data_IF_377530880804
#
_entry.id   IF_377530880804
#
_cell.length_a   1.000
_cell.length_b   1.000
_cell.length_c   1.000
_cell.angle_alpha   90.00
_cell.angle_beta   90.00
_cell.angle_gamma   90.00
#
_symmetry.space_group_name_H-M   'P 1'
#
loop_
_entity.id
_entity.type
_entity.pdbx_description
1 polymer ?
#
# COMPACT_ATOMS: atom_id res chain seq x y z
N UNK A 1 -10.79 3.18 -32.51
CA UNK A 1 -10.01 2.66 -31.74
C UNK A 1 -10.30 2.97 -30.10
N UNK A 2 -10.71 2.49 -29.35
CA UNK A 2 -10.22 2.80 -27.62
C UNK A 2 -9.27 2.45 -27.36
N UNK A 3 -8.18 2.59 -27.61
CA UNK A 3 -6.73 3.00 -26.55
C UNK A 3 -7.53 2.41 -25.10
N UNK A 4 -6.78 0.64 -24.65
CA UNK A 4 -6.83 -0.02 -23.59
C UNK A 4 -6.96 0.97 -22.27
N UNK A 5 -6.88 1.17 -21.40
CA UNK A 5 -6.55 1.89 -20.29
C UNK A 5 -5.02 1.53 -19.38
N UNK A 6 -3.92 2.41 -18.95
CA UNK A 6 -2.25 2.42 -19.38
C UNK A 6 -2.36 1.37 -18.00
N UNK A 7 -2.78 0.78 -17.50
CA UNK A 7 -3.25 0.07 -15.91
C UNK A 7 -3.55 -1.46 -16.18
N UNK A 8 -4.59 -1.91 -17.85
CA UNK A 8 -5.38 -2.89 -18.04
C UNK A 8 -4.12 -4.09 -17.98
N UNK A 9 -4.66 -4.71 -17.21
CA UNK A 9 -3.86 -6.40 -16.94
C UNK A 9 -2.96 -5.71 -15.54
N UNK A 10 -2.89 -4.99 -15.03
CA UNK A 10 -1.44 -4.79 -14.19
C UNK A 10 -2.19 -4.60 -12.41
N UNK A 11 -1.59 -4.55 -11.91
CA UNK A 11 -1.88 -4.49 -10.54
C UNK A 11 -0.94 -3.42 -9.82
N UNK A 12 -1.46 -2.70 -8.98
CA UNK A 12 -0.61 -1.67 -8.01
C UNK A 12 -1.35 -1.85 -6.40
N UNK A 13 0.15 -1.64 -6.19
CA UNK A 13 0.37 -2.32 -4.10
C UNK A 13 0.06 -0.72 -3.62
N UNK A 14 -0.62 -0.43 -3.08
CA UNK A 14 -0.73 1.08 -2.46
C UNK A 14 -0.80 0.59 -1.10
N UNK A 15 0.81 1.17 -0.35
CA UNK A 15 0.45 1.17 1.21
C UNK A 15 -0.62 2.29 1.94
N UNK A 16 -0.87 2.25 3.42
CA UNK A 16 -1.58 3.65 3.69
C UNK A 16 -2.91 4.30 3.22
N UNK A 17 -3.50 2.72 2.43
CA UNK A 17 -4.28 3.27 1.73
C UNK A 17 -6.12 3.33 2.30
N UNK A 18 -5.69 3.27 3.69
CA UNK A 18 -7.30 3.78 4.40
C UNK A 18 -7.74 4.82 4.34
N UNK A 19 -6.77 6.56 4.09
CA UNK A 19 -7.06 8.08 3.99
C UNK A 19 -6.35 8.47 3.91
N UNK A 20 -6.61 9.70 3.39
CA UNK A 20 -5.68 10.68 2.42
C UNK A 20 -5.15 10.57 1.26
N UNK A 21 -3.67 10.99 1.52
CA UNK A 21 -3.06 10.66 -0.21
C UNK A 21 -3.48 9.33 -0.35
N UNK A 22 -3.15 8.39 0.24
CA UNK A 22 -3.10 7.07 -0.30
C UNK A 22 -4.60 6.27 -0.67
N UNK A 23 -5.74 6.90 -0.43
CA UNK A 23 -7.19 6.45 -1.33
C UNK A 23 -6.85 7.41 -2.44
N UNK A 24 -6.18 8.45 -2.15
CA UNK A 24 -6.61 9.59 -3.47
C UNK A 24 -5.67 9.04 -4.47
N UNK A 25 -3.85 8.99 -4.04
CA UNK A 25 -3.53 7.51 -5.26
C UNK A 25 -4.34 5.97 -5.39
N UNK A 26 -5.05 5.23 -4.91
CA UNK A 26 -4.91 4.25 -5.38
C UNK A 26 -6.47 5.01 -6.57
N UNK A 27 -6.71 6.00 -6.08
CA UNK A 27 -8.23 6.07 -6.69
C UNK A 27 -7.94 6.54 -8.24
N UNK A 28 -7.00 7.29 -8.63
CA UNK A 28 -6.01 7.63 -9.98
C UNK A 28 -5.44 6.04 -10.45
N UNK A 29 -4.85 5.28 -9.73
CA UNK A 29 -4.75 4.05 -10.45
C UNK A 29 -5.83 3.04 -10.81
N UNK A 30 -6.63 3.20 -10.09
CA UNK A 30 -8.50 2.43 -10.34
C UNK A 30 -9.06 3.34 -11.43
N UNK A 31 -8.29 4.36 -11.60
CA UNK A 31 -9.44 5.08 -12.78
C UNK A 31 -8.57 4.95 -14.36
N UNK A 32 -7.35 5.44 -14.30
CA UNK A 32 -6.09 4.63 -15.07
C UNK A 32 -6.38 3.06 -15.37
N UNK A 33 -7.25 1.89 -14.59
CA UNK A 33 -7.53 0.84 -15.12
C UNK A 33 -6.61 -0.28 -13.99
N UNK A 34 -5.69 0.20 -13.33
CA UNK A 34 -4.96 -1.02 -12.34
C UNK A 34 -6.17 -1.85 -11.24
N UNK A 35 -5.75 -3.19 -11.71
CA UNK A 35 -5.94 -3.68 -10.13
C UNK A 35 -5.77 -3.59 -9.05
N UNK A 36 -6.29 -3.27 -7.72
CA UNK A 36 -5.42 -2.43 -6.43
C UNK A 36 -5.31 -3.46 -5.29
N UNK A 37 -4.30 -3.53 -4.42
CA UNK A 37 -4.12 -4.24 -3.61
C UNK A 37 -3.45 -2.95 -2.37
N UNK A 38 -4.62 -3.43 -1.71
CA UNK A 38 -4.32 -2.12 -0.54
C UNK A 38 -4.22 -2.58 0.32
N UNK A 39 -3.25 -1.69 2.05
CA UNK A 39 -2.79 -2.17 3.01
C UNK A 39 -3.16 -1.06 3.50
N UNK A 40 -2.86 -1.14 5.08
CA UNK A 40 -3.20 -0.30 5.79
C UNK A 40 -3.81 -1.38 7.30
N UNK A 41 -3.56 -0.87 8.28
CA UNK A 41 -4.10 -1.41 9.44
C UNK A 41 -5.63 -1.91 9.70
N UNK A 42 -6.33 -0.88 9.51
CA UNK A 42 -8.06 -1.01 9.79
C UNK A 42 -8.17 -1.77 8.32
N UNK A 43 -8.94 -3.10 8.56
CA UNK A 43 -9.81 -3.92 7.47
C UNK A 43 -10.81 -3.08 6.74
N UNK A 44 -11.88 -2.84 8.09
CA UNK A 44 -13.25 -2.68 7.59
C UNK A 44 -12.77 -0.78 6.89
N UNK A 45 -11.72 0.41 6.96
CA UNK A 45 -11.49 0.90 6.46
C UNK A 45 -10.89 0.88 5.05
N UNK A 46 -10.33 -0.34 4.71
CA UNK A 46 -9.49 -0.57 3.51
C UNK A 46 -10.79 -1.09 2.96
N UNK A 47 -11.52 -2.18 3.55
CA UNK A 47 -12.94 -2.47 2.52
C UNK A 47 -13.49 -1.74 1.67
N UNK A 48 -14.17 -0.50 2.38
CA UNK A 48 -14.79 0.43 2.13
C UNK A 48 -14.49 0.99 1.24
N UNK A 49 -12.66 1.61 0.72
CA UNK A 49 -12.09 1.91 -0.04
C UNK A 49 -11.98 1.31 -1.18
N UNK A 50 -11.89 0.01 -1.36
CA UNK A 50 -11.64 -0.86 -2.02
C UNK A 50 -13.20 -1.61 -2.70
N UNK A 51 -14.24 -1.06 -1.88
CA UNK A 51 -15.95 -1.69 -2.73
C UNK A 51 -16.11 -0.16 -3.45
N UNK A 52 -15.68 1.25 -2.96
CA UNK A 52 -16.29 2.14 -3.60
C UNK A 52 -15.41 2.34 -4.85
N UNK A 53 -13.89 2.14 -5.18
CA UNK A 53 -12.78 1.84 -5.96
C UNK A 53 -13.36 1.08 -6.94
N UNK A 54 -13.77 -0.13 -6.56
CA UNK A 54 -13.97 -1.26 -7.38
C UNK A 54 -15.73 -1.01 -7.94
N UNK A 55 -16.17 -0.47 -7.42
CA UNK A 55 -17.90 -0.35 -8.06
C UNK A 55 -17.50 0.90 -8.93
N UNK A 56 -17.12 2.26 -8.54
CA UNK A 56 -17.09 3.43 -9.79
C UNK A 56 -15.80 2.77 -11.21
N UNK A 57 -15.17 2.24 -10.58
CA UNK A 57 -14.20 2.23 -12.14
C UNK A 57 -14.07 0.35 -12.61
N UNK A 58 -14.34 -0.31 -12.01
CA UNK A 58 -14.77 -1.88 -12.80
C UNK A 58 -13.69 -2.28 -12.61
N UNK A 59 -12.44 -2.02 -11.56
CA UNK A 59 -11.30 -3.19 -11.55
C UNK A 59 -11.29 -3.55 -9.97
N UNK A 60 -10.53 -4.41 -9.43
CA UNK A 60 -10.33 -5.65 -8.86
C UNK A 60 -9.54 -5.14 -7.62
N UNK A 61 -10.31 -5.23 -6.39
CA UNK A 61 -9.06 -4.36 -5.39
C UNK A 61 -9.50 -5.31 -3.95
N UNK A 62 -8.05 -5.80 -3.56
CA UNK A 62 -7.92 -6.84 -2.78
C UNK A 62 -7.37 -5.98 -1.97
N UNK A 63 -7.63 -6.36 -0.37
CA UNK A 63 -7.28 -5.94 0.88
C UNK A 63 -7.15 -6.76 2.02
N UNK A 64 -5.81 -6.14 2.60
CA UNK A 64 -4.70 -7.02 3.33
C UNK A 64 -4.46 -5.78 4.59
N UNK A 65 -5.03 -6.34 5.99
CA UNK A 65 -5.09 -5.24 7.19
C UNK A 65 -3.18 -5.77 7.19
N UNK A 66 -2.30 -4.85 7.41
CA UNK A 66 -1.15 -5.35 8.08
C UNK A 66 -0.59 -4.23 8.79
N UNK A 67 -0.17 -4.46 9.90
CA UNK A 67 0.85 -3.07 10.67
C UNK A 67 2.12 -3.40 10.05
N UNK A 68 2.52 -2.36 8.85
CA UNK A 68 3.95 -2.54 8.89
C UNK A 68 4.80 -1.53 9.31
N UNK A 69 4.22 -1.19 10.11
CA UNK A 69 5.07 -0.16 11.45
C UNK A 69 5.85 -1.10 12.50
N UNK A 70 5.45 -2.65 12.39
CA UNK A 70 5.98 -3.99 13.10
C UNK A 70 7.18 -4.54 12.40
N UNK A 71 8.09 -4.98 13.02
CA UNK A 71 9.08 -5.58 12.49
C UNK A 71 9.02 -6.69 11.96
N UNK A 72 8.98 -7.23 9.99
CA UNK A 72 8.58 -8.21 9.78
C UNK A 72 7.31 -7.99 8.64
N UNK A 73 6.34 -7.02 9.19
CA UNK A 73 5.17 -6.55 8.57
C UNK A 73 4.93 -6.47 6.84
N UNK A 74 5.92 -5.83 6.65
CA UNK A 74 6.70 -6.41 4.84
C UNK A 74 6.47 -7.56 4.58
N UNK A 75 7.37 -8.52 5.08
CA UNK A 75 7.33 -9.56 4.60
C UNK A 75 5.96 -10.58 4.68
N UNK A 76 5.26 -10.24 5.68
CA UNK A 76 3.99 -10.51 5.98
C UNK A 76 3.13 -10.43 4.67
N UNK A 77 2.98 -9.23 4.41
CA UNK A 77 2.17 -8.85 3.65
C UNK A 77 2.26 -9.33 2.47
N UNK A 78 3.66 -9.61 2.22
CA UNK A 78 4.23 -10.23 0.63
C UNK A 78 3.89 -11.35 0.65
N UNK A 79 3.81 -12.14 1.78
CA UNK A 79 3.57 -13.67 1.58
C UNK A 79 2.14 -14.14 1.71
N UNK A 80 0.91 -12.94 2.34
CA UNK A 80 -0.22 -12.98 2.27
C UNK A 80 -0.40 -12.33 0.55
N UNK A 81 0.31 -11.52 0.09
CA UNK A 81 -0.29 -11.30 -1.19
C UNK A 81 0.28 -12.34 -2.32
N UNK A 82 1.11 -13.19 -2.18
CA UNK A 82 1.52 -14.08 -2.84
C UNK A 82 0.72 -15.26 -2.46
N UNK A 83 0.42 -15.55 -1.46
CA UNK A 83 -0.40 -16.41 -0.93
C UNK A 83 -2.14 -16.95 -2.33
N UNK A 84 -2.41 -15.08 -2.21
CA UNK A 84 -4.15 -14.71 -3.23
C UNK A 84 -3.53 -15.11 -4.23
N UNK A 85 -2.04 -15.58 -4.94
CA UNK A 85 -1.39 -15.25 -6.25
C UNK A 85 -1.72 -14.04 -6.94
N UNK A 86 -1.56 -12.79 -5.99
CA UNK A 86 -1.43 -11.75 -6.89
C UNK A 86 -0.09 -11.01 -7.40
N UNK A 87 0.18 -10.60 -8.57
CA UNK A 87 1.27 -9.94 -8.83
C UNK A 87 1.30 -8.30 -8.53
N UNK A 88 2.57 -7.72 -8.14
CA UNK A 88 2.46 -6.59 -8.17
C UNK A 88 3.20 -5.84 -8.80
N UNK A 89 3.03 -5.14 -10.24
CA UNK A 89 3.29 -4.42 -11.18
C UNK A 89 3.63 -3.08 -11.07
N UNK A 90 3.44 -2.52 -9.76
CA UNK A 90 3.48 -1.12 -8.92
C UNK A 90 3.28 -0.88 -7.76
N UNK A 91 4.47 -0.18 -7.28
CA UNK A 91 4.77 -0.30 -5.80
C UNK A 91 4.59 1.60 -5.27
N UNK A 92 3.41 1.51 -4.43
CA UNK A 92 3.16 3.22 -3.63
C UNK A 92 3.81 2.64 -2.78
N UNK A 93 4.88 3.57 -1.83
CA UNK A 93 5.46 3.08 -0.49
C UNK A 93 4.62 4.66 -0.30
N UNK A 94 3.39 4.83 0.32
CA UNK A 94 2.43 5.80 1.08
C UNK A 94 2.38 5.72 2.59
N UNK A 95 2.74 5.06 3.16
CA UNK A 95 2.46 4.47 4.70
C UNK A 95 3.23 5.31 4.93
N UNK A 96 3.70 5.97 5.92
CA UNK A 96 3.76 6.87 6.77
C UNK A 96 3.02 7.54 8.26
N UNK A 97 3.69 8.38 9.12
CA UNK A 97 3.38 9.41 9.85
C UNK A 97 4.35 10.18 10.16
N UNK A 98 4.05 11.18 10.51
CA UNK A 98 4.71 12.17 11.33
C UNK A 98 4.61 12.61 12.62
N UNK A 99 5.53 13.20 13.14
CA UNK A 99 5.23 13.58 14.59
C UNK A 99 6.15 15.02 14.93
N UNK A 100 5.43 16.21 15.24
CA UNK A 100 5.93 17.09 15.28
C UNK A 100 6.11 17.75 16.87
N UNK A 101 7.02 18.40 17.35
CA UNK A 101 7.62 19.05 18.40
C UNK A 101 8.84 18.45 19.37
N UNK A 102 9.59 18.88 20.11
CA UNK A 102 10.64 18.99 20.90
C UNK A 102 10.86 17.08 20.67
N UNK A 103 12.60 17.34 20.40
CA UNK A 103 12.86 16.00 20.32
C UNK A 103 13.73 15.41 21.89
N UNK A 104 14.25 16.52 22.47
CA UNK A 104 14.45 16.34 23.82
C UNK A 104 13.47 16.16 24.74
N UNK A 105 13.68 14.98 25.62
CA UNK A 105 12.14 14.60 26.18
C UNK A 105 11.10 14.09 25.71
N UNK A 106 10.77 14.09 24.60
CA UNK A 106 9.89 12.99 23.83
C UNK A 106 10.26 11.72 23.89
N UNK A 107 8.60 10.70 23.76
CA UNK A 107 8.79 9.82 23.96
C UNK A 107 9.74 9.18 22.86
N UNK A 108 10.37 7.87 22.85
CA UNK A 108 11.58 7.62 22.14
C UNK A 108 10.54 6.40 21.80
N UNK A 109 9.19 5.82 21.80
CA UNK A 109 8.41 4.94 20.83
C UNK A 109 7.72 5.42 20.03
N UNK A 110 7.50 6.47 19.69
CA UNK A 110 7.19 7.04 18.53
C UNK A 110 8.05 7.65 17.61
N UNK A 111 9.36 8.03 18.24
CA UNK A 111 9.92 8.41 17.37
C UNK A 111 11.11 6.93 16.34
N UNK A 112 10.96 6.19 17.21
CA UNK A 112 11.43 4.47 16.62
C UNK A 112 10.38 3.92 15.80
N UNK A 113 8.89 4.57 15.89
CA UNK A 113 7.64 3.76 14.92
C UNK A 113 7.69 4.70 13.63
N UNK A 114 8.12 6.01 13.59
CA UNK A 114 8.35 6.43 12.21
C UNK A 114 9.72 6.17 11.37
N UNK A 115 10.92 5.67 11.93
CA UNK A 115 11.71 5.05 11.52
C UNK A 115 11.61 3.10 10.69
N UNK A 116 10.42 2.88 11.51
CA UNK A 116 9.80 1.63 11.46
C UNK A 116 8.51 1.79 10.04
N UNK A 117 8.24 2.22 9.97
CA UNK A 117 6.92 2.80 9.43
C UNK A 117 7.75 3.02 7.86
N UNK A 118 8.14 4.46 8.53
CA UNK A 118 8.92 5.26 7.29
C UNK A 118 9.47 4.86 6.21
N UNK A 119 10.63 4.29 7.08
CA UNK A 119 12.19 4.24 6.52
C UNK A 119 12.21 2.24 6.52
N UNK A 120 12.15 1.44 7.47
CA UNK A 120 12.10 -0.23 6.83
C UNK A 120 11.15 -0.37 6.36
N UNK A 121 9.90 -0.39 6.76
CA UNK A 121 8.89 -0.94 5.71
C UNK A 121 9.14 -0.67 4.70
N UNK A 122 9.44 0.53 3.90
CA UNK A 122 9.44 1.48 2.79
C UNK A 122 10.93 0.55 2.23
N UNK A 123 12.18 0.25 2.77
CA UNK A 123 13.28 -0.76 2.31
C UNK A 123 13.09 -1.94 2.14
N UNK A 124 11.99 -2.76 3.12
CA UNK A 124 11.51 -3.95 3.03
C UNK A 124 10.67 -4.37 2.01
N UNK A 125 10.02 -3.93 1.46
CA UNK A 125 9.00 -3.57 0.32
C UNK A 125 9.55 -3.69 -0.96
N UNK A 126 10.50 -2.61 -0.95
CA UNK A 126 10.96 -2.28 -2.37
C UNK A 126 11.97 -3.56 -2.51
N UNK A 127 12.51 -3.87 -1.72
CA UNK A 127 13.45 -5.02 -2.08
C UNK A 127 12.76 -5.84 -2.67
N UNK A 128 11.56 -6.57 -1.44
CA UNK A 128 10.81 -7.52 -1.93
C UNK A 128 10.56 -7.48 -3.57
N UNK A 129 9.95 -6.30 -4.09
CA UNK A 129 9.03 -6.15 -5.25
C UNK A 129 10.05 -5.62 -6.12
N UNK A 130 11.05 -5.10 -5.95
CA UNK A 130 11.74 -4.75 -6.91
C UNK A 130 12.37 -5.20 -8.01
N UNK A 131 12.81 -6.58 -7.55
CA UNK A 131 13.39 -7.88 -8.73
C UNK A 131 12.55 -8.19 -9.93
N UNK A 132 10.94 -8.11 -9.70
CA UNK A 132 10.38 -8.74 -10.30
C UNK A 132 10.05 -7.44 -10.73
N UNK A 133 9.63 -6.05 -10.74
CA UNK A 133 9.84 -4.93 -11.77
C UNK A 133 10.98 -4.91 -12.89
N UNK A 134 12.27 -5.59 -12.86
CA UNK A 134 13.35 -5.41 -13.51
C UNK A 134 12.95 -6.71 -14.56
N UNK A 135 12.19 -7.35 -14.54
CA UNK A 135 11.71 -8.41 -15.67
C UNK A 135 10.78 -7.78 -16.46
#
# INVERSE_FOLDING_TARGET
MTQGKPGAGQSALVTGASMGIGVDLAECLARDGYDLILTARSEAALKAVAGRLSAAYGVKAAVFAVDLGEQGGGTRLAQAIKAAALKVDVLVNNAGFGKAGAFAGSDIGPQLGMVDLNVRALVELTHIYWPGMLE
#
